data_IF_360458578423
#
_entry.id   IF_360458578423
#
_cell.length_a   1.000
_cell.length_b   1.000
_cell.length_c   1.000
_cell.angle_alpha   90.00
_cell.angle_beta   90.00
_cell.angle_gamma   90.00
#
_symmetry.space_group_name_H-M   'P 1'
#
loop_
_entity.id
_entity.type
_entity.pdbx_description
1 polymer ?
#
# COMPACT_ATOMS: atom_id res chain seq x y z
N UNK A 1 -61.46 -0.82 23.53
CA UNK A 1 -60.39 -1.21 22.65
C UNK A 1 -59.44 0.35 22.66
N UNK A 2 -59.01 1.48 23.59
CA UNK A 2 -58.25 2.67 23.86
C UNK A 2 -56.93 2.26 24.56
N UNK A 3 -57.26 0.95 25.96
CA UNK A 3 -56.39 0.74 27.00
C UNK A 3 -55.82 -0.84 26.14
N UNK A 4 -55.97 -1.37 24.89
CA UNK A 4 -54.78 -2.01 24.51
C UNK A 4 -53.75 -1.42 23.28
N UNK A 5 -53.64 0.13 23.34
CA UNK A 5 -53.10 0.41 22.57
C UNK A 5 -52.29 1.49 23.15
N UNK A 6 -52.75 1.66 24.57
CA UNK A 6 -51.98 2.15 25.65
C UNK A 6 -50.63 1.20 26.26
N UNK A 7 -51.18 -0.22 26.10
CA UNK A 7 -50.25 -1.27 26.44
C UNK A 7 -49.28 -1.11 25.63
N UNK A 8 -49.08 -1.64 23.98
CA UNK A 8 -48.85 -1.60 22.94
C UNK A 8 -47.64 -0.87 22.97
N UNK A 9 -48.42 0.85 23.07
CA UNK A 9 -47.10 1.89 22.63
C UNK A 9 -45.91 1.83 23.94
N UNK A 10 -46.63 1.16 25.30
CA UNK A 10 -45.39 1.53 26.23
C UNK A 10 -44.69 -0.21 26.18
N UNK A 11 -45.21 -1.15 25.80
CA UNK A 11 -43.86 -2.02 25.27
C UNK A 11 -42.90 -1.72 24.40
N UNK A 12 -43.42 -1.04 23.08
CA UNK A 12 -42.40 -0.34 22.33
C UNK A 12 -41.63 0.45 22.98
N UNK A 13 -41.79 1.54 23.94
CA UNK A 13 -40.89 2.65 24.37
C UNK A 13 -39.57 1.64 25.21
N UNK A 14 -40.32 0.73 26.19
CA UNK A 14 -39.46 0.02 26.97
C UNK A 14 -38.49 -1.07 26.28
N UNK A 15 -38.81 -1.52 24.90
CA UNK A 15 -37.83 -2.03 24.10
C UNK A 15 -36.57 -1.47 23.70
N UNK A 16 -36.62 0.10 23.56
CA UNK A 16 -36.01 1.51 23.01
C UNK A 16 -35.08 1.72 23.92
N UNK A 17 -35.63 1.30 25.41
CA UNK A 17 -34.84 2.30 26.38
C UNK A 17 -33.43 1.02 26.74
N UNK A 18 -33.20 0.01 26.40
CA UNK A 18 -32.08 -1.44 26.53
C UNK A 18 -30.69 -1.14 25.18
N UNK A 19 -31.05 -0.01 24.79
CA UNK A 19 -29.61 -0.07 24.04
C UNK A 19 -28.72 0.86 24.57
N UNK A 20 -27.97 1.42 25.90
CA UNK A 20 -26.84 1.87 26.46
C UNK A 20 -25.79 1.15 25.82
N UNK A 21 -24.97 1.55 25.03
CA UNK A 21 -23.64 0.98 24.57
C UNK A 21 -22.96 1.55 25.53
N UNK A 22 -22.61 0.80 26.54
CA UNK A 22 -21.45 1.21 27.39
C UNK A 22 -20.24 1.72 26.70
N UNK A 23 -19.64 2.44 26.70
CA UNK A 23 -18.38 3.15 25.95
C UNK A 23 -17.62 2.08 25.77
N UNK A 24 -17.62 1.16 24.60
CA UNK A 24 -16.14 0.36 24.96
C UNK A 24 -14.90 0.96 25.22
N UNK A 25 -14.32 0.31 26.52
CA UNK A 25 -12.90 0.91 26.80
C UNK A 25 -12.14 0.31 25.49
N UNK A 26 -11.79 1.41 24.74
CA UNK A 26 -10.60 0.92 23.96
C UNK A 26 -9.19 0.27 24.25
N UNK A 27 -8.68 -0.62 23.99
CA UNK A 27 -7.88 -1.11 24.91
C UNK A 27 -6.68 -0.06 24.83
N UNK A 28 -6.34 0.42 25.59
CA UNK A 28 -5.08 1.42 25.50
C UNK A 28 -3.67 0.57 25.00
N UNK A 29 -3.51 0.46 24.01
CA UNK A 29 -2.34 -0.19 23.17
C UNK A 29 -1.11 0.27 24.44
N UNK A 30 -0.37 -0.33 25.08
CA UNK A 30 0.80 0.30 25.75
C UNK A 30 1.46 -0.04 24.82
N UNK A 31 2.58 1.00 24.39
CA UNK A 31 3.41 1.20 23.36
C UNK A 31 5.07 0.96 23.93
N UNK A 32 5.42 0.07 23.95
CA UNK A 32 6.89 -0.47 24.75
C UNK A 32 8.23 1.13 24.31
N UNK A 33 8.38 1.29 25.70
CA UNK A 33 9.16 2.58 25.73
C UNK A 33 10.01 2.89 24.55
N UNK A 34 11.00 1.54 24.01
CA UNK A 34 12.08 1.56 22.82
C UNK A 34 11.21 1.97 21.50
N UNK A 35 10.34 1.94 21.66
CA UNK A 35 9.16 1.88 20.09
C UNK A 35 8.90 3.15 20.43
N UNK A 36 7.90 4.20 21.21
CA UNK A 36 7.81 5.64 21.26
C UNK A 36 8.36 6.51 20.28
N UNK A 37 9.86 6.24 20.05
CA UNK A 37 9.91 6.99 19.01
C UNK A 37 10.36 6.98 17.25
N UNK A 38 9.11 5.61 16.97
CA UNK A 38 9.09 5.10 15.79
C UNK A 38 7.96 6.19 15.28
N UNK A 39 7.89 6.18 13.99
CA UNK A 39 7.03 6.49 13.22
C UNK A 39 5.28 6.19 13.07
N UNK A 40 4.93 7.23 13.50
CA UNK A 40 3.11 6.67 13.19
C UNK A 40 2.86 5.55 12.88
N UNK A 41 3.42 4.99 11.50
CA UNK A 41 2.54 3.45 10.68
C UNK A 41 3.57 2.78 11.16
N UNK A 42 4.39 2.65 12.15
CA UNK A 42 5.40 1.55 12.47
C UNK A 42 4.77 0.46 13.13
N UNK A 43 5.09 -0.65 13.05
CA UNK A 43 4.25 -2.03 13.77
C UNK A 43 5.00 -2.09 15.01
N UNK A 44 4.09 -1.30 16.31
CA UNK A 44 4.35 -1.16 17.53
C UNK A 44 3.67 -2.29 18.30
N UNK A 45 3.10 -3.39 17.95
CA UNK A 45 2.34 -4.21 18.98
C UNK A 45 2.89 -5.71 18.08
N UNK A 46 3.18 -7.00 18.37
CA UNK A 46 3.65 -8.35 18.24
C UNK A 46 4.34 -8.90 19.19
N UNK A 47 4.29 -10.14 18.98
CA UNK A 47 5.97 -10.81 19.10
C UNK A 47 6.80 -10.94 18.86
N UNK A 48 7.72 -10.19 19.30
CA UNK A 48 9.10 -10.42 18.58
C UNK A 48 9.29 -8.70 18.06
N UNK A 49 8.29 -7.72 18.14
CA UNK A 49 7.94 -6.69 17.77
C UNK A 49 9.40 -5.75 18.42
N UNK A 50 10.02 -5.42 19.42
CA UNK A 50 10.49 -4.62 19.68
C UNK A 50 12.10 -5.11 19.16
N UNK A 51 12.81 -6.10 19.06
CA UNK A 51 13.96 -7.04 18.86
C UNK A 51 13.76 -6.69 17.10
N UNK A 52 12.93 -7.15 16.75
CA UNK A 52 12.72 -6.67 14.78
C UNK A 52 13.05 -5.16 14.60
N UNK A 53 12.16 -4.01 15.60
CA UNK A 53 11.90 -2.59 15.14
C UNK A 53 13.49 -2.52 15.27
N UNK A 54 14.02 -2.92 16.42
CA UNK A 54 15.49 -2.05 16.97
C UNK A 54 16.55 -2.89 16.20
N UNK A 55 16.76 -4.01 15.53
CA UNK A 55 17.38 -4.74 14.84
C UNK A 55 17.79 -3.96 13.08
N UNK A 56 15.95 -3.56 12.99
CA UNK A 56 15.73 -2.62 11.32
C UNK A 56 16.53 -1.58 11.84
N UNK A 57 16.34 -0.67 13.04
CA UNK A 57 16.83 0.83 13.59
C UNK A 57 18.13 1.19 13.25
N UNK A 58 18.64 -0.08 13.94
CA UNK A 58 20.16 -0.25 13.82
C UNK A 58 20.56 0.21 12.39
N UNK A 59 20.15 -0.44 10.98
CA UNK A 59 20.15 -0.27 9.97
C UNK A 59 19.23 0.88 9.04
N UNK A 60 19.10 1.52 9.62
CA UNK A 60 17.78 2.82 9.56
C UNK A 60 16.66 2.64 8.77
N UNK A 61 16.03 1.70 9.29
CA UNK A 61 14.89 0.73 8.70
C UNK A 61 13.91 0.69 9.91
N UNK A 62 12.50 0.40 9.72
CA UNK A 62 11.73 0.17 10.28
C UNK A 62 10.45 -0.28 9.52
N UNK A 63 9.32 -1.50 10.76
CA UNK A 63 8.82 -1.86 9.63
C UNK A 63 7.48 -1.43 9.97
N UNK A 64 6.52 -1.35 8.98
CA UNK A 64 4.82 -0.18 9.07
C UNK A 64 3.77 -1.92 9.39
N UNK A 65 2.86 -1.59 9.95
CA UNK A 65 1.66 -1.68 10.46
C UNK A 65 1.06 -2.66 8.82
N UNK A 66 1.25 -2.60 8.13
CA UNK A 66 1.00 -3.21 6.61
C UNK A 66 2.67 -4.15 6.30
N UNK A 67 3.04 -4.24 7.24
CA UNK A 67 4.88 -5.08 6.77
C UNK A 67 5.75 -4.59 5.34
N UNK A 68 5.56 -3.22 5.61
CA UNK A 68 6.02 -2.96 4.27
C UNK A 68 8.04 -2.12 5.08
N UNK A 69 8.87 -2.17 4.54
CA UNK A 69 10.03 -1.99 5.12
C UNK A 69 10.42 -0.49 4.83
N UNK A 70 10.32 0.61 5.53
CA UNK A 70 11.02 1.87 5.02
C UNK A 70 12.07 2.83 5.99
N UNK A 71 12.78 3.41 5.65
CA UNK A 71 13.65 4.19 6.02
C UNK A 71 13.60 4.73 7.34
N UNK A 72 14.36 4.97 8.36
CA UNK A 72 13.65 5.67 9.78
C UNK A 72 14.43 7.28 9.51
N UNK A 73 15.31 7.63 8.80
CA UNK A 73 15.39 9.18 8.60
C UNK A 73 16.18 9.28 7.36
N UNK A 74 16.23 9.70 7.07
CA UNK A 74 17.00 10.41 5.74
C UNK A 74 18.22 11.85 5.98
N UNK A 75 18.09 12.12 7.56
CA UNK A 75 18.95 12.93 8.16
C UNK A 75 20.60 12.38 7.94
N UNK A 76 20.83 11.46 7.54
CA UNK A 76 22.27 11.24 8.46
C UNK A 76 23.74 10.84 6.67
N UNK A 77 22.71 11.25 5.59
CA UNK A 77 23.18 12.04 4.64
C UNK A 77 22.56 12.62 3.62
N UNK A 78 22.51 13.43 2.88
CA UNK A 78 21.70 14.04 1.90
C UNK A 78 21.50 12.98 0.60
N UNK A 79 21.50 11.69 0.70
CA UNK A 79 21.41 10.60 -0.37
C UNK A 79 19.72 10.33 -0.78
N UNK A 80 19.90 11.23 -1.95
CA UNK A 80 18.53 10.60 -2.70
C UNK A 80 18.79 9.10 -2.96
N UNK A 81 17.15 8.31 -2.44
CA UNK A 81 17.28 7.48 -2.94
C UNK A 81 16.01 7.36 -3.70
N UNK A 82 16.75 6.54 -4.91
CA UNK A 82 15.71 6.48 -5.81
C UNK A 82 15.09 4.91 -6.40
N UNK A 83 13.41 5.29 -6.31
CA UNK A 83 13.06 3.27 -6.35
C UNK A 83 12.90 3.36 -8.39
N UNK A 84 13.88 2.74 -8.52
CA UNK A 84 14.29 2.48 -9.88
C UNK A 84 12.89 1.56 -10.55
N UNK A 85 12.01 1.94 -11.44
CA UNK A 85 11.06 1.83 -11.73
C UNK A 85 9.51 1.60 -11.13
N UNK A 86 9.84 2.48 -9.77
CA UNK A 86 8.80 2.42 -8.83
C UNK A 86 9.20 1.35 -7.40
N UNK A 87 8.04 1.09 -6.64
CA UNK A 87 8.30 -0.14 -5.40
C UNK A 87 8.57 -1.34 -5.92
N UNK A 88 9.60 -2.15 -5.77
CA UNK A 88 10.09 -3.34 -5.75
C UNK A 88 9.24 -4.21 -5.70
N UNK A 89 8.15 -4.41 -4.81
CA UNK A 89 7.44 -5.44 -4.23
C UNK A 89 6.10 -5.16 -5.24
N UNK A 90 6.22 -4.36 -5.99
CA UNK A 90 4.50 -4.19 -6.88
C UNK A 90 5.37 -4.61 -8.28
N UNK A 91 4.11 -5.04 -9.41
CA UNK A 91 4.95 -4.90 -10.76
C UNK A 91 5.53 -3.50 -11.49
N UNK A 92 6.82 -4.04 -11.86
CA UNK A 92 7.78 -2.58 -12.37
C UNK A 92 7.08 -1.38 -13.33
N UNK A 93 7.08 -0.76 -13.29
CA UNK A 93 6.78 0.57 -14.46
C UNK A 93 5.08 0.25 -14.07
N UNK A 94 4.51 0.49 -13.11
CA UNK A 94 3.13 0.42 -12.72
C UNK A 94 2.83 1.59 -12.19
N UNK A 95 1.45 1.79 -12.22
CA UNK A 95 1.14 2.98 -11.44
C UNK A 95 0.84 2.31 -9.63
N UNK A 96 0.93 1.34 -10.00
CA UNK A 96 0.63 0.93 -8.12
C UNK A 96 2.78 0.31 -7.65
N UNK A 97 3.23 0.50 -8.23
CA UNK A 97 4.17 0.54 -8.29
C UNK A 97 5.24 2.08 -7.81
N UNK A 98 4.81 2.80 -8.60
CA UNK A 98 4.97 4.21 -8.35
C UNK A 98 3.83 4.90 -7.49
N UNK A 99 2.77 4.44 -6.76
CA UNK A 99 1.95 5.19 -6.07
C UNK A 99 2.76 4.35 -4.47
N UNK A 100 3.25 3.18 -4.45
CA UNK A 100 3.55 2.45 -3.49
C UNK A 100 5.08 3.14 -3.15
N UNK A 101 5.86 3.79 -4.12
CA UNK A 101 7.07 4.37 -3.60
C UNK A 101 7.00 6.02 -3.27
N UNK A 102 5.88 6.26 -3.11
CA UNK A 102 5.92 7.34 -2.86
C UNK A 102 5.34 7.16 -1.70
N UNK A 103 4.04 6.37 -1.53
CA UNK A 103 3.66 6.47 0.08
C UNK A 103 5.24 6.01 0.79
N UNK A 104 6.15 5.02 0.38
CA UNK A 104 7.28 4.56 1.55
C UNK A 104 8.57 5.48 1.34
N UNK A 105 8.07 7.24 1.00
CA UNK A 105 9.19 7.87 1.41
C UNK A 105 10.55 7.61 0.75
N UNK A 106 10.29 7.32 -0.47
CA UNK A 106 11.41 7.27 -1.56
C UNK A 106 11.89 8.67 -2.43
N UNK A 107 12.97 9.70 -2.45
CA UNK A 107 13.08 10.41 -2.53
C UNK A 107 12.69 11.15 -4.44
N UNK A 108 12.91 10.25 -5.15
CA UNK A 108 12.40 10.18 -6.42
C UNK A 108 12.03 8.48 -6.84
N UNK A 109 11.50 8.62 -8.02
CA UNK A 109 11.13 7.28 -9.08
C UNK A 109 11.50 7.71 -10.24
N UNK A 110 12.49 6.51 -10.45
CA UNK A 110 12.86 6.15 -12.21
C UNK A 110 11.85 5.62 -12.46
N UNK A 111 11.23 5.81 -14.25
CA UNK A 111 10.83 5.17 -14.77
C UNK A 111 11.33 5.58 -16.39
N UNK A 112 11.25 4.25 -17.06
CA UNK A 112 12.07 4.09 -18.49
C UNK A 112 10.52 4.05 -19.28
N UNK A 113 10.53 5.41 -20.55
CA UNK A 113 9.92 5.00 -21.14
C UNK A 113 10.47 5.13 -23.12
N UNK A 114 9.45 4.53 -23.39
CA UNK A 114 9.87 4.38 -24.80
C UNK A 114 8.55 4.48 -25.89
N UNK A 115 8.77 4.72 -27.40
CA UNK A 115 7.93 4.45 -28.11
C UNK A 115 7.22 3.68 -28.73
N UNK A 116 6.28 3.23 -29.22
CA UNK A 116 5.49 2.47 -29.95
C UNK A 116 5.25 1.99 -31.45
N UNK A 117 4.88 1.59 -32.25
CA UNK A 117 4.92 2.13 -33.66
C UNK A 117 3.74 3.49 -34.09
N UNK A 118 3.29 3.86 -33.20
CA UNK A 118 2.46 4.62 -33.40
C UNK A 118 2.58 6.36 -33.09
N UNK A 119 4.08 6.24 -32.43
CA UNK A 119 4.86 7.24 -30.97
C UNK A 119 4.51 7.47 -30.50
N UNK A 120 3.36 6.97 -29.51
CA UNK A 120 2.65 7.21 -28.38
C UNK A 120 3.97 6.60 -27.30
N UNK A 121 4.48 7.58 -26.46
CA UNK A 121 5.37 7.37 -25.88
C UNK A 121 4.57 6.46 -24.39
N UNK A 122 5.39 4.84 -24.01
CA UNK A 122 4.64 3.76 -22.74
C UNK A 122 5.66 4.13 -21.62
N UNK A 123 5.24 3.81 -20.36
CA UNK A 123 5.99 3.10 -19.40
C UNK A 123 6.84 1.79 -19.75
N UNK A 124 7.45 1.49 -20.06
CA UNK A 124 8.40 -0.03 -20.06
C UNK A 124 9.56 0.44 -21.07
N UNK A 125 10.76 -0.65 -20.68
CA UNK A 125 12.14 -0.50 -20.82
C UNK A 125 12.23 -1.86 -21.71
N UNK A 126 12.09 -2.78 -21.72
CA UNK A 126 12.15 -3.99 -22.51
C UNK A 126 11.57 -3.85 -23.94
N UNK A 127 11.99 -4.33 -24.76
CA UNK A 127 12.32 -3.81 -26.19
C UNK A 127 10.92 -4.95 -27.01
N UNK A 128 11.15 -6.75 -25.98
CA UNK A 128 9.83 -7.25 -26.60
C UNK A 128 9.24 -7.78 -25.09
N UNK A 129 7.85 -7.99 -25.61
CA UNK A 129 7.21 -8.28 -24.81
C UNK A 129 7.35 -9.44 -23.70
N UNK A 130 7.23 -10.17 -22.61
CA UNK A 130 6.54 -11.77 -22.36
C UNK A 130 7.63 -11.61 -20.67
N UNK A 131 8.84 -10.47 -19.89
CA UNK A 131 8.79 -10.43 -18.56
C UNK A 131 8.06 -9.46 -17.78
N UNK A 132 8.00 -8.29 -18.30
CA UNK A 132 7.65 -7.50 -17.33
C UNK A 132 5.70 -7.05 -17.33
N UNK A 133 5.57 -7.51 -18.60
CA UNK A 133 3.78 -7.30 -19.30
C UNK A 133 3.98 -8.36 -20.81
N UNK A 134 2.69 -9.21 -20.11
CA UNK A 134 2.26 -10.00 -21.30
C UNK A 134 1.06 -9.97 -22.13
N UNK A 135 0.55 -10.88 -23.20
CA UNK A 135 -0.44 -10.87 -23.72
C UNK A 135 -0.94 -11.68 -23.67
N UNK A 136 -2.42 -11.84 -23.24
CA UNK A 136 -3.81 -13.05 -23.14
C UNK A 136 -3.20 -14.35 -23.85
N UNK A 137 -2.78 -14.17 -25.23
CA UNK A 137 -2.60 -15.37 -26.20
C UNK A 137 -1.22 -15.97 -25.65
N UNK A 138 -0.47 -15.22 -25.02
CA UNK A 138 1.28 -16.00 -24.61
C UNK A 138 2.12 -15.75 -25.76
N UNK A 139 1.66 -15.00 -26.58
CA UNK A 139 2.97 -14.78 -27.69
C UNK A 139 3.44 -12.96 -27.25
N UNK A 140 4.41 -13.24 -27.60
CA UNK A 140 5.76 -11.66 -27.21
C UNK A 140 5.39 -11.24 -28.71
N UNK A 141 5.72 -10.08 -28.42
CA UNK A 141 5.81 -9.15 -29.00
C UNK A 141 6.72 -7.78 -29.04
N UNK A 142 7.00 -6.94 -30.06
CA UNK A 142 8.04 -6.23 -30.10
C UNK A 142 7.35 -5.08 -29.75
N UNK A 143 7.83 -4.15 -28.96
CA UNK A 143 7.76 -2.96 -28.25
C UNK A 143 7.04 -1.88 -29.69
N UNK A 144 8.37 -1.32 -30.33
CA UNK A 144 8.76 -0.77 -31.34
C UNK A 144 7.71 -0.71 -32.58
N UNK A 145 7.54 -2.45 -32.80
CA UNK A 145 6.79 -2.53 -34.20
C UNK A 145 5.09 -2.96 -33.55
N UNK A 146 4.63 -2.51 -32.13
CA UNK A 146 3.16 -2.88 -31.82
C UNK A 146 2.01 -2.07 -32.09
N UNK A 147 1.11 -2.52 -32.80
CA UNK A 147 -0.06 -1.24 -32.51
C UNK A 147 -0.60 -1.33 -31.49
N UNK A 148 -1.25 0.10 -31.36
CA UNK A 148 -2.36 0.60 -29.97
C UNK A 148 -3.01 -0.25 -29.64
N UNK A 149 -3.73 -1.05 -30.48
CA UNK A 149 -4.85 -1.87 -30.39
C UNK A 149 -4.11 -3.26 -29.34
N UNK A 150 -3.00 -3.94 -29.70
CA UNK A 150 -1.99 -5.04 -29.21
C UNK A 150 -1.51 -4.36 -27.84
N UNK A 151 -1.25 -3.08 -27.75
CA UNK A 151 -0.59 -2.25 -26.39
C UNK A 151 -1.41 -2.55 -25.51
N UNK A 152 -2.92 -1.97 -25.61
CA UNK A 152 -4.05 -2.40 -24.83
C UNK A 152 -4.40 -3.71 -24.58
N UNK A 153 -4.32 -4.48 -25.16
CA UNK A 153 -4.39 -6.07 -24.66
C UNK A 153 -3.37 -6.70 -23.23
N UNK A 154 -2.67 -5.92 -23.48
CA UNK A 154 -0.85 -6.21 -22.45
C UNK A 154 -1.40 -5.92 -20.77
N UNK A 155 -1.01 -6.78 -20.05
CA UNK A 155 -1.02 -7.25 -18.90
C UNK A 155 -0.03 -6.92 -18.10
N UNK A 156 0.63 -6.47 -17.06
CA UNK A 156 1.43 -6.85 -16.26
C UNK A 156 1.47 -7.96 -15.92
N UNK A 157 2.97 -8.27 -15.40
CA UNK A 157 2.63 -9.34 -14.10
C UNK A 157 3.12 -9.53 -13.15
#
# INVERSE_FOLDING_TARGET
MFFRKIILNISILLLLAGCQSLPRKTPTVEIPPQLQSFPSDAKLIGKDVVDLQLSLKDRNLYLTNQGRVKLLSTQQCDIDIVAHRGDFREPESSLRAITSAVADNFNSIEIDVMQIKSGLWVNHHDMDTGRAVVHYSGKSYNMRKMSDKNFSGLRLR
#
